data_IF_255292095493
#
_entry.id   IF_255292095493
#
_cell.length_a   1.000
_cell.length_b   1.000
_cell.length_c   1.000
_cell.angle_alpha   90.00
_cell.angle_beta   90.00
_cell.angle_gamma   90.00
#
_symmetry.space_group_name_H-M   'P 1'
#
loop_
_entity.id
_entity.type
_entity.pdbx_description
1 polymer ?
#
# COMPACT_ATOMS: atom_id res chain seq x y z
N UNK A 1 -17.10 -0.78 8.00
CA UNK A 1 -17.59 -1.59 7.45
C UNK A 1 -17.98 -0.86 5.98
N UNK A 2 -19.48 -0.11 5.96
CA UNK A 2 -19.53 0.79 4.72
C UNK A 2 -19.01 1.73 4.18
N UNK A 3 -17.53 2.27 4.40
CA UNK A 3 -16.82 3.22 3.33
C UNK A 3 -15.54 2.25 2.79
N UNK A 4 -15.62 0.74 3.90
CA UNK A 4 -14.75 -0.06 3.43
C UNK A 4 -14.86 -0.58 1.68
N UNK A 5 -16.36 -0.53 1.65
CA UNK A 5 -17.08 -1.27 0.51
C UNK A 5 -17.12 -0.74 -0.43
N UNK A 6 -16.60 -1.13 -1.50
CA UNK A 6 -16.00 0.08 -2.88
C UNK A 6 -17.15 0.32 -3.48
N UNK A 7 -18.09 -0.52 -3.52
CA UNK A 7 -19.78 -0.12 -4.32
C UNK A 7 -20.42 0.88 -3.13
N UNK A 8 -20.61 0.52 -2.24
CA UNK A 8 -21.14 1.41 -1.31
C UNK A 8 -20.70 2.52 -1.42
N UNK A 9 -19.26 2.95 -1.46
CA UNK A 9 -18.93 4.08 -1.58
C UNK A 9 -19.24 4.94 -2.51
N UNK A 10 -18.75 4.00 -3.84
CA UNK A 10 -19.32 4.62 -5.40
C UNK A 10 -20.86 4.77 -5.22
N UNK A 11 -21.82 4.18 -4.45
CA UNK A 11 -22.86 4.25 -4.84
C UNK A 11 -23.29 6.35 -3.94
N UNK A 12 -22.46 5.99 -2.96
CA UNK A 12 -22.42 7.50 -1.90
C UNK A 12 -22.12 8.39 -2.70
N UNK A 13 -21.09 8.41 -3.71
CA UNK A 13 -20.73 9.30 -4.57
C UNK A 13 -21.74 9.49 -5.76
N UNK A 14 -22.54 8.79 -6.41
CA UNK A 14 -23.62 9.01 -7.22
C UNK A 14 -24.92 9.63 -6.18
N UNK A 15 -25.12 9.28 -4.95
CA UNK A 15 -25.94 10.31 -4.89
C UNK A 15 -26.07 11.28 -4.20
N UNK A 16 -24.14 11.29 -3.88
CA UNK A 16 -23.68 13.07 -4.11
C UNK A 16 -23.41 13.48 -5.15
N UNK A 17 -23.82 13.26 -6.42
CA UNK A 17 -23.90 13.71 -7.51
C UNK A 17 -22.89 13.68 -8.54
N UNK A 18 -21.88 12.61 -8.28
CA UNK A 18 -21.11 12.32 -9.01
C UNK A 18 -21.57 11.44 -9.89
N UNK A 19 -21.20 11.37 -11.30
CA UNK A 19 -20.88 9.79 -12.18
C UNK A 19 -20.23 8.75 -11.75
N UNK A 20 -20.94 7.90 -12.00
CA UNK A 20 -20.74 6.59 -11.41
C UNK A 20 -19.16 6.14 -11.80
N UNK A 21 -18.80 6.21 -12.89
CA UNK A 21 -16.98 6.17 -13.44
C UNK A 21 -16.69 7.17 -13.16
N UNK A 22 -16.28 8.54 -12.63
CA UNK A 22 -15.63 9.29 -12.37
C UNK A 22 -14.41 9.02 -11.46
N UNK A 23 -13.35 9.27 -11.95
CA UNK A 23 -12.14 9.10 -10.88
C UNK A 23 -12.48 9.90 -9.74
N UNK A 24 -12.92 11.01 -10.05
CA UNK A 24 -12.78 12.39 -8.90
C UNK A 24 -13.98 12.09 -7.86
N UNK A 25 -14.44 11.05 -8.14
CA UNK A 25 -15.64 10.62 -6.80
C UNK A 25 -14.83 10.31 -5.19
N UNK A 26 -13.43 9.97 -4.90
CA UNK A 26 -12.85 9.69 -4.04
C UNK A 26 -12.55 10.92 -3.24
N UNK A 27 -12.06 11.86 -4.75
CA UNK A 27 -11.71 13.52 -3.61
C UNK A 27 -12.67 14.06 -3.66
N UNK A 28 -13.77 14.18 -4.16
CA UNK A 28 -15.56 14.85 -4.14
C UNK A 28 -15.95 14.35 -2.82
N UNK A 29 -16.49 13.23 -2.58
CA UNK A 29 -16.83 12.66 -1.39
C UNK A 29 -15.91 13.02 -0.71
N UNK A 30 -14.76 12.72 -0.14
CA UNK A 30 -13.76 12.16 1.51
C UNK A 30 -13.35 13.93 0.99
N UNK A 31 -13.35 14.53 0.34
CA UNK A 31 -13.01 16.73 0.63
C UNK A 31 -14.02 17.21 0.87
N UNK A 32 -15.33 16.40 0.94
CA UNK A 32 -16.62 17.43 1.55
C UNK A 32 -16.95 16.62 2.80
N UNK A 33 -16.88 15.16 3.03
CA UNK A 33 -17.22 14.80 4.10
C UNK A 33 -16.39 15.26 5.63
N UNK A 34 -15.31 15.02 5.11
CA UNK A 34 -14.27 15.88 6.50
C UNK A 34 -14.74 16.87 6.32
N UNK A 35 -14.88 17.84 5.82
CA UNK A 35 -15.45 18.98 6.04
C UNK A 35 -16.76 19.46 7.10
N UNK A 36 -17.66 18.26 7.07
CA UNK A 36 -18.83 18.22 8.03
C UNK A 36 -19.02 17.18 8.98
N UNK A 37 -17.94 16.00 8.92
CA UNK A 37 -17.43 15.17 10.01
C UNK A 37 -16.81 15.75 10.71
N UNK A 38 -15.67 16.25 10.38
CA UNK A 38 -14.05 16.50 11.42
C UNK A 38 -14.59 17.71 12.62
N UNK A 39 -15.48 18.46 12.37
CA UNK A 39 -15.94 19.50 12.95
C UNK A 39 -16.86 19.17 14.47
N UNK A 40 -17.60 17.65 14.35
CA UNK A 40 -18.35 16.93 15.17
C UNK A 40 -17.74 15.64 15.61
N UNK A 41 -16.57 15.36 15.31
CA UNK A 41 -15.85 14.37 15.13
C UNK A 41 -15.64 13.55 16.82
N UNK A 42 -15.73 14.70 17.64
CA UNK A 42 -15.65 14.57 19.20
C UNK A 42 -17.64 13.86 19.69
N UNK A 43 -18.59 14.10 18.69
CA UNK A 43 -19.69 13.45 18.81
C UNK A 43 -20.14 12.50 18.16
N UNK A 44 -19.34 12.01 17.18
CA UNK A 44 -19.49 11.16 16.09
C UNK A 44 -18.68 9.74 16.23
N UNK A 45 -17.50 10.11 17.23
CA UNK A 45 -16.49 9.36 17.45
C UNK A 45 -15.71 8.46 16.19
N UNK A 46 -15.71 9.90 15.00
CA UNK A 46 -15.07 9.60 13.64
C UNK A 46 -14.15 10.81 12.91
N UNK A 47 -13.11 10.23 12.63
CA UNK A 47 -11.96 11.20 12.43
C UNK A 47 -11.70 10.62 10.46
N UNK A 48 -11.52 12.18 9.51
CA UNK A 48 -10.77 12.02 8.41
C UNK A 48 -9.61 12.21 8.44
N UNK A 49 -9.11 11.51 8.08
CA UNK A 49 -7.57 11.86 8.31
C UNK A 49 -6.61 11.45 6.57
N UNK A 50 -5.60 12.67 6.56
CA UNK A 50 -5.44 12.36 5.15
C UNK A 50 -5.60 13.55 3.72
N UNK A 51 -5.64 12.90 2.81
CA UNK A 51 -6.45 13.69 2.10
C UNK A 51 -5.39 13.43 0.30
N UNK A 52 -5.59 14.07 -0.59
CA UNK A 52 -5.19 14.45 -1.32
C UNK A 52 -3.88 14.97 -1.87
N UNK A 53 -2.72 14.98 -2.59
CA UNK A 53 -1.53 15.21 -3.04
C UNK A 53 -0.67 15.23 -1.75
N UNK A 54 -0.45 16.47 -1.21
CA UNK A 54 0.54 17.08 -0.11
C UNK A 54 0.23 16.67 1.29
N UNK A 55 -1.31 16.51 0.73
CA UNK A 55 -2.34 15.92 2.37
C UNK A 55 -2.52 14.51 2.80
N UNK A 56 -1.65 13.55 2.16
CA UNK A 56 -1.96 12.30 1.77
C UNK A 56 -0.32 12.02 2.33
N UNK A 57 0.41 12.65 3.11
CA UNK A 57 1.68 12.77 3.47
C UNK A 57 1.22 12.93 4.92
N UNK A 58 0.29 13.93 5.61
CA UNK A 58 0.09 14.63 6.61
C UNK A 58 -0.61 13.10 7.42
N UNK A 59 -1.05 12.43 6.84
CA UNK A 59 -2.15 11.28 7.62
C UNK A 59 -1.55 10.45 8.60
N UNK A 60 -0.13 10.72 9.43
CA UNK A 60 0.67 9.41 9.87
C UNK A 60 0.64 10.47 11.38
N UNK A 61 0.88 11.75 10.76
CA UNK A 61 1.04 12.91 12.28
C UNK A 61 -0.38 13.44 12.41
N UNK A 62 -1.30 13.57 11.25
CA UNK A 62 -2.68 13.24 12.09
C UNK A 62 -3.38 12.57 12.93
N UNK A 63 -3.02 10.86 12.71
CA UNK A 63 -2.92 10.05 13.44
C UNK A 63 -2.91 10.01 14.55
N UNK A 64 -1.50 10.56 15.00
CA UNK A 64 -0.54 10.91 16.30
C UNK A 64 -1.67 11.73 16.81
N UNK A 65 -2.42 12.68 16.78
CA UNK A 65 -2.76 13.68 17.08
C UNK A 65 -4.29 13.59 17.49
N UNK A 66 -5.01 12.41 16.99
CA UNK A 66 -6.15 11.81 17.43
C UNK A 66 -5.93 11.01 18.07
N UNK A 67 -4.88 10.07 18.32
CA UNK A 67 -4.86 8.66 19.36
C UNK A 67 -4.39 9.28 20.75
N UNK A 68 -3.20 10.42 20.87
CA UNK A 68 -3.10 10.88 21.62
C UNK A 68 -4.45 11.82 22.66
N UNK A 69 -5.25 12.32 21.64
CA UNK A 69 -6.69 12.59 22.21
C UNK A 69 -7.55 11.65 22.76
N UNK A 70 -7.71 10.95 22.07
CA UNK A 70 -8.73 9.57 22.67
C UNK A 70 -7.79 8.26 23.35
N UNK A 71 -6.96 8.56 23.67
CA UNK A 71 -6.23 7.64 23.89
C UNK A 71 -5.95 6.25 24.07
N UNK A 72 -5.59 6.14 22.29
CA UNK A 72 -5.00 5.12 21.47
C UNK A 72 -3.79 4.63 21.27
N UNK A 73 -3.07 3.66 20.95
CA UNK A 73 -1.79 3.42 20.66
C UNK A 73 -1.51 3.94 18.93
N UNK A 74 -1.16 5.10 19.15
CA UNK A 74 -0.52 6.43 17.88
C UNK A 74 0.37 5.25 17.37
N UNK A 75 1.46 4.46 17.89
CA UNK A 75 2.24 4.31 17.18
C UNK A 75 1.84 3.18 16.52
N UNK A 76 0.79 1.76 16.99
CA UNK A 76 0.16 0.70 16.20
C UNK A 76 -0.48 1.70 14.65
N UNK A 77 -1.22 2.82 15.02
CA UNK A 77 -2.21 3.03 13.65
C UNK A 77 -1.35 3.86 13.03
N UNK A 78 0.11 4.26 12.91
CA UNK A 78 0.94 4.81 12.11
C UNK A 78 1.40 3.88 11.42
N UNK A 79 2.05 3.01 12.03
CA UNK A 79 2.68 1.84 11.25
C UNK A 79 1.79 1.02 10.47
N UNK A 80 0.51 0.77 10.76
CA UNK A 80 -0.73 0.63 9.87
C UNK A 80 -0.90 1.27 9.15
N UNK A 81 -1.50 2.34 8.96
CA UNK A 81 -1.61 3.77 7.86
C UNK A 81 0.00 3.86 6.79
N UNK A 82 1.10 3.00 7.41
CA UNK A 82 2.42 3.30 6.54
C UNK A 82 2.44 2.12 5.81
N UNK A 83 2.38 0.73 6.17
CA UNK A 83 2.22 -0.43 6.32
C UNK A 83 0.96 -0.34 4.96
N UNK A 84 -0.14 -0.42 4.96
CA UNK A 84 -1.35 0.10 4.28
C UNK A 84 -0.85 0.88 2.62
N UNK A 85 -0.23 1.85 3.04
CA UNK A 85 0.76 2.40 1.77
C UNK A 85 1.63 2.23 1.09
N UNK A 86 2.80 1.44 1.70
CA UNK A 86 3.67 0.68 1.19
C UNK A 86 3.00 -0.36 0.76
N UNK A 87 2.58 -1.24 1.04
CA UNK A 87 1.55 -2.32 0.30
C UNK A 87 1.06 -1.55 -1.08
N UNK A 88 -0.12 -1.20 -1.21
CA UNK A 88 -0.73 -0.63 -2.26
C UNK A 88 0.29 0.31 -3.57
N UNK A 89 1.42 1.04 -2.82
CA UNK A 89 2.24 1.35 -3.78
C UNK A 89 3.43 0.04 -4.20
N UNK A 90 4.09 -0.86 -3.71
CA UNK A 90 5.37 -1.10 -3.95
C UNK A 90 4.66 -2.79 -4.15
N UNK A 91 3.59 -3.44 -3.80
CA UNK A 91 3.42 -5.05 -3.50
C UNK A 91 2.57 -5.39 -5.00
N UNK A 92 1.95 -4.41 -5.28
CA UNK A 92 0.71 -4.35 -6.76
C UNK A 92 1.52 -3.64 -7.53
N UNK A 93 2.77 -4.17 -8.77
CA UNK A 93 2.79 -3.89 -9.34
C UNK A 93 1.92 -3.76 -10.62
N UNK A 94 1.21 -2.64 -10.79
CA UNK A 94 0.33 -2.55 -12.22
C UNK A 94 0.84 -1.39 -12.75
N UNK A 95 1.66 -0.72 -12.22
CA UNK A 95 1.66 1.03 -12.95
C UNK A 95 1.33 2.04 -12.39
N UNK A 96 0.36 1.81 -11.06
CA UNK A 96 -0.72 3.23 -10.58
C UNK A 96 0.54 3.52 -9.68
N UNK A 97 0.27 4.79 -9.49
CA UNK A 97 0.97 5.67 -8.37
C UNK A 97 0.01 6.25 -7.32
N UNK A 98 0.33 6.13 -5.93
CA UNK A 98 -0.27 6.53 -5.12
C UNK A 98 -0.68 8.14 -5.21
N UNK A 99 -1.64 9.03 -5.02
CA UNK A 99 -2.00 10.62 -5.51
C UNK A 99 -3.14 10.99 -4.21
N UNK A 100 -3.73 9.65 -4.01
CA UNK A 100 -4.15 10.39 -2.54
C UNK A 100 -4.56 9.08 -1.30
N UNK A 101 -4.64 9.59 -0.10
CA UNK A 101 -4.39 8.82 1.09
C UNK A 101 -5.72 9.12 2.10
N UNK A 102 -6.67 8.99 2.62
CA UNK A 102 -8.12 9.08 3.16
C UNK A 102 -7.72 7.93 4.23
N UNK A 103 -7.40 8.42 5.64
CA UNK A 103 -7.95 7.08 6.37
C UNK A 103 -9.45 7.69 7.63
N UNK A 104 -10.12 6.83 7.61
CA UNK A 104 -11.17 7.25 8.54
C UNK A 104 -11.35 6.40 9.89
N UNK A 105 -10.96 6.81 10.70
CA UNK A 105 -10.31 6.43 12.10
C UNK A 105 -11.68 6.56 13.43
N UNK A 106 -11.70 5.33 13.79
CA UNK A 106 -12.75 5.65 15.06
C UNK A 106 -11.68 6.06 16.38
N UNK A 107 -12.73 6.61 17.51
CA UNK A 107 -12.13 6.76 19.12
C UNK A 107 -11.83 5.48 19.63
N UNK A 108 -12.88 4.20 18.30
CA UNK A 108 -11.84 2.88 19.33
C UNK A 108 -11.01 2.36 19.01
N UNK A 109 -10.42 3.08 17.76
CA UNK A 109 -9.14 2.50 16.98
C UNK A 109 -9.58 1.78 15.87
N UNK A 110 -10.55 1.40 15.16
CA UNK A 110 -10.88 1.17 14.19
C UNK A 110 -10.84 2.04 13.00
N UNK A 111 -10.08 1.23 11.68
CA UNK A 111 -10.01 2.06 10.74
C UNK A 111 -10.15 1.25 9.35
N UNK A 112 -10.57 2.61 8.51
CA UNK A 112 -10.56 2.64 6.89
C UNK A 112 -9.71 3.30 6.26
N UNK A 113 -8.86 2.42 5.51
CA UNK A 113 -7.81 3.15 4.73
C UNK A 113 -8.42 3.21 2.96
N UNK A 114 -8.96 4.27 2.29
CA UNK A 114 -8.98 4.48 1.00
C UNK A 114 -7.87 5.32 0.50
N UNK A 115 -7.18 4.57 -0.67
CA UNK A 115 -6.33 4.92 -1.53
C UNK A 115 -6.60 5.33 -2.86
N UNK A 116 -6.17 5.83 -3.74
CA UNK A 116 -5.99 6.21 -5.24
C UNK A 116 -4.58 6.60 -5.84
N UNK A 117 -4.76 5.31 -6.43
CA UNK A 117 -3.41 5.58 -7.63
C UNK A 117 -4.29 6.03 -9.16
N UNK A 118 -3.05 6.79 -9.51
CA UNK A 118 -3.15 7.04 -11.25
C UNK A 118 -2.41 6.30 -11.80
N UNK A 119 -2.50 5.95 -12.90
CA UNK A 119 -1.52 5.42 -14.54
C UNK A 119 -1.51 6.64 -14.87
N UNK A 120 -0.48 7.06 -15.49
CA UNK A 120 -0.37 8.30 -15.98
C UNK A 120 -0.28 8.07 -17.50
N UNK A 121 0.19 7.15 -17.86
CA UNK A 121 -0.12 7.03 -19.52
C UNK A 121 -1.18 6.24 -19.92
N UNK A 122 -2.08 5.54 -19.39
CA UNK A 122 -3.29 5.12 -19.23
C UNK A 122 -4.40 5.99 -19.16
N UNK A 123 -4.41 7.07 -18.15
CA UNK A 123 -5.14 8.18 -17.68
C UNK A 123 -6.15 7.73 -16.62
N UNK A 124 -6.02 6.05 -15.89
CA UNK A 124 -6.74 5.78 -15.27
C UNK A 124 -6.71 6.04 -13.56
N UNK A 125 -7.21 5.57 -12.86
CA UNK A 125 -7.20 5.31 -11.46
C UNK A 125 -7.94 4.32 -11.22
N UNK A 126 -7.23 3.93 -10.39
CA UNK A 126 -7.77 2.63 -9.51
C UNK A 126 -7.69 3.10 -7.67
N UNK A 127 -8.88 2.43 -7.12
CA UNK A 127 -9.30 2.24 -5.82
C UNK A 127 -9.12 1.33 -4.85
N UNK A 128 -7.83 1.38 -4.15
CA UNK A 128 -7.80 0.56 -2.58
C UNK A 128 -8.50 0.99 -1.61
N UNK A 129 -9.14 -0.52 -0.94
CA UNK A 129 -9.93 -0.44 0.19
C UNK A 129 -9.52 -1.32 1.67
N UNK A 130 -9.42 -1.08 2.32
CA UNK A 130 -8.79 -1.47 3.26
C UNK A 130 -9.63 -1.16 5.10
N UNK A 131 -10.10 -2.12 5.74
CA UNK A 131 -10.89 -2.24 6.88
C UNK A 131 -10.17 -2.85 8.08
N UNK A 132 -9.66 -2.16 9.01
CA UNK A 132 -9.03 -2.90 10.32
C UNK A 132 -9.47 -4.36 10.63
N UNK A 133 -10.88 -4.58 10.62
CA UNK A 133 -11.62 -5.27 11.71
C UNK A 133 -11.33 -6.60 10.84
N UNK A 134 -10.85 -6.52 9.32
CA UNK A 134 -11.25 -7.36 8.34
C UNK A 134 -9.35 -7.83 8.03
N UNK A 135 -8.92 -6.93 8.45
CA UNK A 135 -7.16 -7.18 8.26
C UNK A 135 -6.70 -8.40 8.95
N UNK A 136 -5.90 -9.51 8.66
CA UNK A 136 -5.37 -10.84 8.75
C UNK A 136 -4.02 -11.07 9.13
N UNK A 137 -3.84 -9.89 7.64
CA UNK A 137 -2.15 -9.65 7.27
C UNK A 137 -2.38 -8.75 6.15
N UNK A 138 -1.09 -7.64 6.14
CA UNK A 138 -0.92 -6.82 5.66
C UNK A 138 -0.49 -7.17 4.28
N UNK A 139 -0.19 -8.29 4.18
CA UNK A 139 0.97 -8.70 2.93
C UNK A 139 0.24 -9.58 2.20
N UNK A 140 -1.16 -10.60 2.39
CA UNK A 140 -1.79 -11.99 2.04
C UNK A 140 -3.15 -11.09 2.00
N UNK A 141 -3.36 -11.14 1.14
CA UNK A 141 -4.78 -10.92 0.12
C UNK A 141 -5.76 -9.51 1.07
N UNK A 142 -4.61 -8.65 1.75
CA UNK A 142 -5.44 -7.72 2.98
C UNK A 142 -6.57 -6.64 2.53
N UNK A 143 -6.54 -6.42 1.66
CA UNK A 143 -8.13 -5.25 0.62
C UNK A 143 -9.39 -6.19 0.60
N UNK A 144 -9.95 -5.09 1.04
CA UNK A 144 -11.62 -5.42 1.05
C UNK A 144 -11.74 -5.17 -0.16
N UNK A 145 -11.71 -4.48 -1.28
CA UNK A 145 -11.49 -4.34 -2.64
C UNK A 145 -10.65 -3.69 -3.40
N UNK A 146 -10.01 -4.13 -4.14
CA UNK A 146 -8.66 -3.05 -5.39
C UNK A 146 -9.98 -3.01 -6.87
N UNK A 147 -10.15 -1.67 -6.74
CA UNK A 147 -11.62 -1.52 -7.95
C UNK A 147 -10.61 -0.77 -9.19
N UNK A 148 -10.92 -1.40 -10.36
CA UNK A 148 -10.52 -0.75 -11.56
C UNK A 148 -11.30 -1.39 -12.72
N UNK A 149 -11.67 -0.79 -13.53
CA UNK A 149 -12.17 -0.15 -14.96
C UNK A 149 -11.28 -1.54 -16.18
N UNK A 150 -10.10 -1.88 -16.04
CA UNK A 150 -9.38 -2.65 -17.03
C UNK A 150 -8.58 -3.22 -16.06
N UNK A 151 -8.87 -5.19 -16.66
CA UNK A 151 -7.77 -5.84 -16.15
C UNK A 151 -7.27 -6.09 -17.26
N UNK A 152 -5.53 -5.84 -16.93
CA UNK A 152 -4.81 -5.81 -17.53
C UNK A 152 -3.80 -7.11 -17.82
N UNK A 153 -2.60 -7.09 -18.57
CA UNK A 153 -1.56 -8.15 -18.70
C UNK A 153 -1.47 -8.64 -17.08
N UNK A 154 -0.37 -9.69 -17.31
CA UNK A 154 -0.23 -10.57 -15.89
C UNK A 154 0.93 -8.96 -14.65
N UNK A 155 0.78 -8.96 -13.69
CA UNK A 155 1.45 -8.36 -12.63
C UNK A 155 2.28 -9.12 -11.93
N UNK A 156 3.35 -7.89 -11.60
CA UNK A 156 3.90 -8.91 -9.95
C UNK A 156 2.76 -8.23 -8.54
N UNK A 157 2.44 -9.15 -8.05
CA UNK A 157 1.64 -8.96 -6.90
C UNK A 157 1.83 -9.94 -5.81
N UNK A 158 2.88 -8.97 -4.81
CA UNK A 158 3.42 -9.80 -3.70
C UNK A 158 2.23 -9.64 -2.27
N UNK A 159 1.21 -9.04 -2.81
CA UNK A 159 0.15 -8.99 -1.77
C UNK A 159 -0.47 -10.09 -1.77
N UNK A 160 -0.29 -10.73 -2.76
CA UNK A 160 -1.18 -11.79 -3.37
C UNK A 160 -1.21 -13.49 -2.14
N UNK A 161 -2.27 -13.80 -1.52
CA UNK A 161 -1.90 -14.74 -0.92
C UNK A 161 -0.93 -16.15 -1.42
N UNK A 162 -0.88 -16.17 -2.73
CA UNK A 162 -0.24 -17.29 -3.64
C UNK A 162 0.93 -16.68 -3.41
N UNK A 163 1.45 -15.38 -3.71
CA UNK A 163 2.90 -15.21 -3.24
C UNK A 163 3.61 -15.24 -2.30
N UNK A 164 3.39 -16.20 -1.11
CA UNK A 164 3.67 -16.68 0.30
C UNK A 164 5.19 -17.22 -0.13
N UNK A 165 5.30 -18.07 -0.89
CA UNK A 165 6.83 -18.96 -1.04
C UNK A 165 7.83 -17.61 -1.68
N UNK A 166 7.42 -16.75 -1.97
CA UNK A 166 8.20 -15.46 -2.92
C UNK A 166 8.43 -14.71 -1.98
N UNK A 167 7.63 -14.07 -1.03
CA UNK A 167 7.87 -13.49 0.22
C UNK A 167 8.66 -14.22 1.25
N UNK A 168 8.85 -15.08 1.54
CA UNK A 168 9.83 -16.28 2.39
C UNK A 168 10.71 -16.25 1.84
N UNK A 169 11.35 -16.35 0.98
CA UNK A 169 12.87 -16.63 -0.36
C UNK A 169 13.43 -15.22 -0.17
N UNK A 170 12.27 -14.18 -0.67
CA UNK A 170 13.12 -12.54 -0.61
C UNK A 170 13.60 -12.45 0.70
N UNK A 171 12.47 -13.01 2.03
CA UNK A 171 13.19 -12.37 3.61
C UNK A 171 14.77 -13.24 3.58
N UNK A 172 14.54 -14.32 3.24
CA UNK A 172 16.03 -15.38 3.52
C UNK A 172 17.38 -14.88 2.86
N UNK A 173 17.05 -14.24 1.85
CA UNK A 173 17.85 -13.72 0.57
C UNK A 173 18.30 -12.27 1.18
N UNK A 174 17.19 -11.69 1.96
CA UNK A 174 17.94 -10.52 2.59
C UNK A 174 19.10 -10.63 4.19
N UNK A 175 18.94 -11.96 4.63
CA UNK A 175 19.78 -12.48 5.81
C UNK A 175 21.34 -12.84 5.14
N UNK A 176 21.00 -13.73 3.78
CA UNK A 176 22.45 -13.96 3.28
C UNK A 176 23.72 -12.89 3.12
N UNK A 177 24.73 -13.07 2.85
CA UNK A 177 25.92 -12.53 2.79
C UNK A 177 25.72 -11.52 1.38
N UNK A 178 25.41 -10.33 1.13
CA UNK A 178 25.26 -9.86 0.18
C UNK A 178 25.97 -10.06 -1.21
N UNK A 179 27.73 -10.26 -0.72
CA UNK A 179 28.24 -10.60 -1.87
C UNK A 179 27.97 -11.90 -2.48
N UNK A 180 27.63 -13.12 -1.52
CA UNK A 180 27.87 -14.13 -2.22
C UNK A 180 26.18 -14.09 -2.89
N UNK A 181 25.25 -13.63 -2.46
CA UNK A 181 23.92 -13.49 -3.73
C UNK A 181 24.54 -12.63 -4.76
N UNK A 182 25.06 -11.71 -4.97
CA UNK A 182 25.49 -10.86 -6.30
C UNK A 182 26.09 -12.34 -6.76
N UNK A 183 27.63 -12.48 -6.96
CA UNK A 183 28.37 -13.15 -6.95
C UNK A 183 27.63 -14.66 -7.41
N UNK A 184 26.56 -15.42 -6.73
CA UNK A 184 25.65 -16.40 -7.38
C UNK A 184 24.80 -15.77 -8.56
N UNK A 185 24.13 -14.73 -8.23
CA UNK A 185 23.40 -14.42 -9.07
C UNK A 185 24.17 -13.64 -10.84
N UNK A 186 25.52 -13.54 -10.81
CA UNK A 186 26.10 -13.53 -11.95
C UNK A 186 26.13 -14.75 -12.41
N UNK A 187 26.68 -15.75 -11.71
CA UNK A 187 27.29 -17.17 -12.28
C UNK A 187 25.94 -17.56 -12.96
N UNK A 188 24.47 -17.16 -12.51
CA UNK A 188 23.30 -17.58 -13.25
C UNK A 188 23.50 -17.31 -14.99
N UNK A 189 23.51 -17.95 -15.96
CA UNK A 189 23.63 -18.51 -17.39
C UNK A 189 21.73 -18.53 -17.44
N UNK A 190 21.46 -17.51 -18.15
CA UNK A 190 20.24 -18.06 -18.56
C UNK A 190 19.81 -18.66 -20.17
N UNK A 191 19.83 -19.84 -19.77
CA UNK A 191 19.48 -20.16 -21.32
C UNK A 191 18.57 -19.71 -22.11
N UNK A 192 18.33 -19.97 -23.89
CA UNK A 192 17.80 -18.71 -24.71
C UNK A 192 15.88 -18.95 -24.58
N UNK A 193 15.75 -19.76 -23.30
CA UNK A 193 14.36 -19.36 -23.12
C UNK A 193 13.68 -20.48 -21.86
N UNK A 194 13.56 -19.17 -21.22
CA UNK A 194 12.38 -18.79 -20.11
C UNK A 194 12.14 -17.80 -19.02
N UNK A 195 11.82 -16.73 -19.53
CA UNK A 195 11.32 -15.60 -18.55
C UNK A 195 11.78 -14.61 -17.51
N UNK A 196 13.26 -14.90 -17.57
CA UNK A 196 14.20 -13.61 -16.84
C UNK A 196 15.41 -13.35 -17.76
N UNK A 197 15.89 -12.09 -18.25
CA UNK A 197 16.31 -11.97 -18.99
C UNK A 197 17.18 -10.97 -17.47
N UNK A 198 18.53 -10.76 -18.58
CA UNK A 198 19.88 -10.06 -17.73
C UNK A 198 19.19 -8.72 -17.56
N UNK A 199 18.65 -8.31 -18.31
CA UNK A 199 18.19 -6.99 -17.97
C UNK A 199 16.67 -6.84 -17.06
N UNK A 200 16.16 -7.32 -16.45
CA UNK A 200 15.15 -7.86 -15.67
C UNK A 200 15.79 -8.13 -13.84
N UNK A 201 17.21 -8.37 -14.15
CA UNK A 201 17.98 -8.35 -12.68
C UNK A 201 18.44 -7.24 -12.95
N UNK A 202 18.33 -5.92 -11.94
CA UNK A 202 19.35 -4.94 -11.15
C UNK A 202 20.25 -5.15 -10.47
N UNK A 203 21.41 -5.71 -11.08
CA UNK A 203 22.31 -6.31 -9.75
C UNK A 203 23.08 -4.94 -8.80
N UNK A 204 22.76 -3.32 -9.62
CA UNK A 204 23.27 -2.42 -8.28
C UNK A 204 22.20 -2.51 -7.62
N UNK A 205 20.88 -2.07 -7.94
CA UNK A 205 19.91 -2.39 -6.58
C UNK A 205 19.80 -3.21 -5.95
N UNK A 206 20.00 -4.80 -6.39
CA UNK A 206 20.08 -6.07 -5.44
C UNK A 206 21.22 -5.67 -4.58
N UNK A 207 21.89 -5.20 -4.73
CA UNK A 207 23.24 -5.10 -4.32
C UNK A 207 22.83 -4.25 -2.67
N UNK A 208 22.70 -3.37 -3.87
CA UNK A 208 22.05 -1.39 -2.27
C UNK A 208 20.62 -2.00 -1.51
N UNK A 209 20.40 -3.20 -1.68
CA UNK A 209 18.91 -3.83 -0.73
C UNK A 209 19.65 -4.48 0.06
N UNK A 210 20.45 -5.17 -0.08
CA UNK A 210 21.01 -6.25 0.48
C UNK A 210 21.60 -5.96 1.29
N UNK A 211 22.68 -4.69 1.05
CA UNK A 211 23.44 -4.28 2.07
C UNK A 211 22.42 -3.08 3.35
N UNK A 212 21.48 -2.87 2.43
CA UNK A 212 20.86 -2.03 3.45
C UNK A 212 19.76 -2.94 4.56
N UNK A 213 19.39 -4.26 4.32
CA UNK A 213 19.07 -4.58 5.15
C UNK A 213 19.83 -5.66 5.91
N UNK A 214 20.97 -6.04 5.36
CA UNK A 214 22.17 -6.74 5.86
C UNK A 214 22.46 -6.21 7.77
N UNK A 215 23.14 -7.03 8.45
CA UNK A 215 23.02 -6.68 10.07
C UNK A 215 21.78 -5.74 10.63
N UNK A 216 20.39 -5.67 9.50
CA UNK A 216 18.85 -5.05 10.96
C UNK A 216 18.31 -6.79 10.99
N UNK A 217 17.61 -6.40 11.70
CA UNK A 217 16.64 -7.18 12.36
C UNK A 217 15.28 -6.81 11.29
N UNK A 218 15.15 -7.99 10.05
CA UNK A 218 14.32 -8.25 9.45
C UNK A 218 13.80 -9.78 9.74
N UNK A 219 12.69 -9.89 10.19
CA UNK A 219 12.37 -11.15 10.94
C UNK A 219 11.19 -11.35 9.89
N UNK A 220 10.46 -10.39 9.55
CA UNK A 220 9.56 -10.50 8.64
C UNK A 220 9.10 -9.40 6.84
N UNK A 221 8.93 -10.36 6.23
CA UNK A 221 7.76 -9.20 5.29
C UNK A 221 7.87 -7.72 5.17
N UNK A 222 6.89 -7.97 6.24
CA UNK A 222 6.04 -6.15 6.74
C UNK A 222 7.98 -5.60 7.29
N UNK A 223 8.48 -6.09 7.61
CA UNK A 223 9.11 -4.61 8.33
C UNK A 223 10.93 -4.86 6.90
N UNK A 224 10.98 -5.59 5.95
CA UNK A 224 11.51 -5.39 4.98
C UNK A 224 10.63 -4.59 3.85
N UNK A 225 9.35 -4.54 4.09
CA UNK A 225 8.09 -3.35 2.80
C UNK A 225 8.57 -2.18 4.22
N UNK A 226 8.45 -1.65 5.28
CA UNK A 226 8.73 -0.66 6.00
C UNK A 226 9.93 -0.53 5.94
N UNK A 227 10.92 -0.78 5.18
CA UNK A 227 12.42 -0.51 5.22
C UNK A 227 12.60 0.97 4.59
N UNK A 228 13.27 2.28 4.66
CA UNK A 228 13.46 3.04 4.03
C UNK A 228 14.15 3.17 2.67
N UNK A 229 13.92 2.84 1.66
CA UNK A 229 15.00 2.56 0.43
C UNK A 229 14.11 1.26 -0.27
N UNK A 230 13.14 0.46 0.27
CA UNK A 230 12.55 -0.06 -0.48
C UNK A 230 10.83 -0.03 -1.02
N UNK A 231 11.52 -0.20 -2.32
CA UNK A 231 10.30 0.75 -2.96
C UNK A 231 10.17 -0.43 -3.76
N UNK A 232 9.24 -0.07 -4.82
CA UNK A 232 8.42 -1.43 -6.10
C UNK A 232 9.69 -2.30 -6.72
N UNK A 233 10.63 -1.02 -7.68
CA UNK A 233 11.80 -1.64 -8.25
C UNK A 233 12.51 -2.29 -7.49
N UNK A 234 12.78 -2.13 -6.19
CA UNK A 234 13.62 -3.11 -5.10
C UNK A 234 13.09 -4.36 -5.41
N UNK A 235 11.79 -4.14 -4.61
CA UNK A 235 11.01 -5.32 -4.18
C UNK A 235 11.11 -6.46 -5.85
N UNK A 236 10.80 -5.32 -6.86
CA UNK A 236 11.22 -6.69 -8.08
C UNK A 236 11.84 -7.29 -8.53
N UNK A 237 13.36 -6.73 -7.66
CA UNK A 237 14.74 -7.42 -8.13
C UNK A 237 15.10 -8.30 -6.67
N UNK A 238 14.09 -8.20 -5.81
CA UNK A 238 14.13 -9.32 -5.25
C UNK A 238 13.13 -10.50 -5.53
N UNK A 239 11.89 -10.72 -6.12
CA UNK A 239 11.25 -11.49 -6.80
C UNK A 239 11.50 -11.90 -7.58
#
# INVERSE_FOLDING_TARGET
>A
TRMSDPSWFQALGSVAGMQYNSSGVTAAVLGSVRRKINPMANELGLYILGGKGKAAWRAPRQIEQVADKVGLDGDELVRACQLTRRVDQNLVQDGYNLYQSHVILSDEGEWTHIQQGLRTDTRRARRYHWHSPSVRSFVSDPHTGIVDDFCGDSILNLADARADSARNHIVEMTQDDPKAVIDAAREVTMGNYHEVREGDVDLRRLGAVLALSHGREIDNFEDLVMLKGVGPRTLKALA
#
